data_IF_513145089489
#
_entry.id   IF_513145089489
#
_cell.length_a   1.000
_cell.length_b   1.000
_cell.length_c   1.000
_cell.angle_alpha   90.00
_cell.angle_beta   90.00
_cell.angle_gamma   90.00
#
_symmetry.space_group_name_H-M   'P 1'
#
loop_
_entity.id
_entity.type
_entity.pdbx_description
1 polymer ?
#
# COMPACT_ATOMS: atom_id res chain seq x y z
N UNK A 1 21.40 26.12 -42.21
CA UNK A 1 19.86 25.22 -42.30
C UNK A 1 20.21 25.54 -40.58
N UNK A 2 18.66 25.59 -40.50
CA UNK A 2 18.10 25.89 -39.09
C UNK A 2 17.57 24.79 -38.48
N UNK A 3 18.74 24.43 -37.66
CA UNK A 3 18.30 22.97 -36.90
C UNK A 3 17.18 23.84 -35.54
N UNK A 4 15.88 23.15 -36.24
CA UNK A 4 14.57 23.71 -34.73
C UNK A 4 15.35 22.62 -33.91
N UNK A 5 16.25 22.04 -32.63
CA UNK A 5 15.88 21.62 -31.70
C UNK A 5 14.66 21.49 -31.50
N UNK A 6 13.26 20.91 -31.81
CA UNK A 6 12.03 20.48 -31.03
C UNK A 6 12.53 20.14 -29.85
N UNK A 7 12.19 21.13 -28.63
CA UNK A 7 12.20 21.15 -27.23
C UNK A 7 11.28 19.72 -27.09
N UNK A 8 11.41 18.22 -26.74
CA UNK A 8 10.96 17.44 -26.25
C UNK A 8 10.02 17.85 -25.07
N UNK A 9 8.44 17.72 -24.97
CA UNK A 9 7.83 18.21 -24.02
C UNK A 9 7.94 17.78 -22.75
N UNK A 10 7.92 18.74 -21.94
CA UNK A 10 8.29 18.55 -20.21
C UNK A 10 7.30 17.56 -20.06
N UNK A 11 7.53 16.30 -19.27
CA UNK A 11 6.61 15.01 -18.48
C UNK A 11 6.40 16.14 -17.07
N UNK A 12 4.97 16.28 -17.43
CA UNK A 12 3.74 16.75 -15.88
C UNK A 12 3.54 15.23 -15.00
N UNK A 13 3.76 15.44 -13.65
CA UNK A 13 3.35 14.43 -12.91
C UNK A 13 1.69 14.18 -12.95
N UNK A 14 1.10 12.82 -12.32
CA UNK A 14 -0.14 12.37 -12.02
C UNK A 14 -0.25 12.25 -10.70
N UNK A 15 -0.93 13.24 -9.77
CA UNK A 15 -1.05 13.21 -8.03
C UNK A 15 -2.38 12.09 -8.03
N UNK A 16 -3.49 11.88 -9.16
CA UNK A 16 -4.80 11.17 -9.36
C UNK A 16 -4.49 9.35 -9.44
N UNK A 17 -5.51 8.41 -9.18
CA UNK A 17 -5.35 7.35 -9.31
C UNK A 17 -6.03 7.10 -10.54
N UNK A 18 -6.52 8.22 -11.47
CA UNK A 18 -6.76 7.52 -13.25
C UNK A 18 -5.42 7.69 -13.73
N UNK A 19 -5.34 6.62 -14.35
CA UNK A 19 -4.00 6.56 -15.49
C UNK A 19 -4.30 7.48 -16.75
N UNK A 20 -2.87 8.13 -16.66
CA UNK A 20 -3.02 9.03 -17.89
C UNK A 20 -3.32 8.18 -19.26
N UNK A 21 -3.49 8.84 -20.15
CA UNK A 21 -4.45 8.52 -21.48
C UNK A 21 -3.39 7.23 -22.28
N UNK A 22 -3.77 5.82 -22.14
CA UNK A 22 -2.44 5.22 -22.67
C UNK A 22 -2.14 4.22 -21.90
N UNK A 23 -1.35 4.49 -20.17
CA UNK A 23 -1.25 3.87 -19.49
C UNK A 23 -1.82 2.69 -18.42
N UNK A 24 -1.71 1.69 -18.58
CA UNK A 24 -2.22 1.07 -17.73
C UNK A 24 -3.17 1.37 -16.43
N UNK A 25 -3.97 0.95 -16.13
CA UNK A 25 -4.60 0.93 -14.55
C UNK A 25 -3.69 0.20 -13.59
N UNK A 26 -3.26 1.30 -12.65
CA UNK A 26 -2.36 0.99 -11.73
C UNK A 26 -2.23 -0.50 -11.00
N UNK A 27 -3.77 -1.40 -10.56
CA UNK A 27 -4.13 -2.31 -10.32
C UNK A 27 -3.40 -3.70 -11.45
N UNK A 28 -3.83 -2.83 -12.79
CA UNK A 28 -3.61 -3.84 -13.57
C UNK A 28 -2.14 -3.93 -13.73
N UNK A 29 -1.51 -2.99 -13.95
CA UNK A 29 0.37 -2.98 -13.78
C UNK A 29 0.81 -3.14 -12.45
N UNK A 30 0.49 -3.73 -11.29
CA UNK A 30 0.69 -4.43 -9.93
C UNK A 30 0.68 -5.62 -10.28
N UNK A 31 -0.85 -6.32 -10.63
CA UNK A 31 -0.97 -7.55 -10.41
C UNK A 31 0.32 -8.28 -11.85
N UNK A 32 0.62 -7.50 -12.92
CA UNK A 32 0.98 -7.63 -14.12
C UNK A 32 2.64 -8.26 -13.37
N UNK A 33 2.82 -7.12 -12.58
CA UNK A 33 4.54 -7.03 -11.91
C UNK A 33 4.56 -8.14 -11.32
N UNK A 34 3.99 -8.17 -10.03
CA UNK A 34 3.39 -9.54 -9.42
C UNK A 34 3.78 -10.91 -10.17
N UNK A 35 3.21 -11.10 -10.84
CA UNK A 35 2.59 -12.02 -12.25
C UNK A 35 3.92 -12.93 -12.25
N UNK A 36 4.86 -11.60 -13.37
CA UNK A 36 6.35 -11.41 -13.73
C UNK A 36 6.88 -12.23 -12.55
N UNK A 37 7.10 -11.94 -11.51
CA UNK A 37 8.28 -12.29 -10.11
C UNK A 37 7.80 -13.53 -9.71
N UNK A 38 6.45 -14.11 -9.61
CA UNK A 38 5.54 -15.13 -9.43
C UNK A 38 6.57 -16.54 -9.90
N UNK A 39 7.74 -16.61 -10.35
CA UNK A 39 8.77 -17.58 -10.30
C UNK A 39 9.19 -18.25 -8.55
N UNK A 40 9.18 -19.92 -8.66
CA UNK A 40 9.34 -20.88 -7.61
C UNK A 40 10.61 -20.05 -6.86
N UNK A 41 11.36 -18.77 -7.27
CA UNK A 41 12.18 -18.51 -6.25
C UNK A 41 11.64 -17.37 -5.76
N UNK A 42 10.65 -16.62 -5.72
CA UNK A 42 9.93 -15.25 -5.07
C UNK A 42 8.37 -15.70 -4.98
N UNK A 43 7.80 -16.67 -4.83
CA UNK A 43 6.04 -16.56 -4.96
C UNK A 43 5.54 -15.50 -4.10
N UNK A 44 4.47 -14.90 -4.57
CA UNK A 44 3.65 -13.75 -4.11
C UNK A 44 2.83 -14.60 -3.39
N UNK A 45 2.19 -14.39 -2.01
CA UNK A 45 0.82 -14.81 -1.47
C UNK A 45 -0.24 -14.22 -2.83
N UNK A 46 -0.56 -13.71 -3.45
CA UNK A 46 -1.90 -13.16 -4.23
C UNK A 46 -2.06 -14.51 -5.74
N UNK A 47 -0.47 -15.13 -5.85
CA UNK A 47 -0.53 -16.10 -6.64
C UNK A 47 -0.81 -17.40 -6.18
N UNK A 48 -1.02 -17.22 -4.47
CA UNK A 48 -0.86 -18.70 -3.87
C UNK A 48 -2.39 -18.30 -2.74
N UNK A 49 -3.72 -18.08 -3.57
CA UNK A 49 -4.84 -17.92 -2.78
C UNK A 49 -4.97 -16.96 -2.02
N UNK A 50 -4.41 -16.00 -1.55
CA UNK A 50 -4.44 -15.10 -0.57
C UNK A 50 -4.95 -13.71 -1.23
N UNK A 51 -6.04 -13.25 -1.36
CA UNK A 51 -6.73 -12.22 -1.38
C UNK A 51 -6.07 -10.65 -1.42
N UNK A 52 -5.47 -10.22 -1.71
CA UNK A 52 -5.05 -8.86 -1.94
C UNK A 52 -5.59 -7.28 -2.57
N UNK A 53 -5.37 -6.11 -1.86
CA UNK A 53 -5.97 -5.40 -2.53
C UNK A 53 -4.59 -4.32 -2.59
N UNK A 54 -4.51 -3.61 -3.78
CA UNK A 54 -3.60 -2.61 -4.13
C UNK A 54 -4.20 -1.43 -3.10
N UNK A 55 -2.34 -1.04 -2.41
CA UNK A 55 -2.92 0.18 -1.55
C UNK A 55 -1.87 1.21 -1.84
N UNK A 56 -2.14 2.35 -2.02
CA UNK A 56 -0.44 3.58 -2.33
C UNK A 56 -0.55 4.37 -0.87
N UNK A 57 0.88 3.74 -0.94
CA UNK A 57 1.71 4.08 -0.01
C UNK A 57 1.24 6.16 0.36
N UNK A 58 2.33 6.81 -0.35
CA UNK A 58 1.35 8.30 -0.97
C UNK A 58 0.26 8.36 -1.25
N UNK A 59 -1.11 8.58 -0.31
CA UNK A 59 -2.34 7.66 -0.83
C UNK A 59 -2.92 9.33 -1.33
N UNK A 60 -3.83 9.22 -2.51
CA UNK A 60 -4.36 10.07 -3.08
C UNK A 60 -5.46 11.18 -2.42
N UNK A 61 -5.42 10.62 -1.37
CA UNK A 61 -6.21 11.51 -0.02
C UNK A 61 -5.47 12.36 0.32
N UNK A 62 -4.29 12.12 0.77
CA UNK A 62 -3.41 12.90 1.05
C UNK A 62 -3.16 14.17 -0.09
N UNK A 63 -2.90 13.72 -0.78
CA UNK A 63 -2.38 14.78 -1.92
C UNK A 63 -3.44 15.94 -2.29
N UNK A 64 -4.77 15.25 -2.17
CA UNK A 64 -6.17 15.44 -2.12
C UNK A 64 -6.61 17.04 -1.17
N UNK A 65 -5.65 16.57 0.04
CA UNK A 65 -6.02 17.69 1.55
C UNK A 65 -5.13 18.31 1.65
N UNK A 66 -3.77 18.28 0.91
CA UNK A 66 -2.14 18.90 0.68
C UNK A 66 -3.17 19.97 0.30
N UNK A 67 -2.05 21.18 0.18
CA UNK A 67 -2.13 22.84 -0.14
C UNK A 67 -1.65 22.50 -2.09
N UNK A 68 -1.94 23.40 -2.28
CA UNK A 68 -2.58 23.56 -3.86
C UNK A 68 -0.97 23.63 -4.67
N UNK A 69 -0.13 24.55 -4.31
CA UNK A 69 0.64 24.59 -4.29
C UNK A 69 1.61 23.57 -4.14
N UNK A 70 1.88 22.77 -3.11
CA UNK A 70 2.46 21.60 -3.04
C UNK A 70 1.83 20.81 -4.38
N UNK A 71 0.24 20.64 -4.17
CA UNK A 71 -0.26 19.35 -5.62
C UNK A 71 0.90 20.56 -7.19
N UNK A 72 0.29 21.45 -7.38
CA UNK A 72 1.43 21.88 -8.56
C UNK A 72 2.59 21.58 -8.91
N UNK A 73 3.20 21.47 -7.37
CA UNK A 73 4.59 21.49 -7.61
C UNK A 73 5.27 19.90 -7.56
N UNK A 74 4.05 18.94 -7.24
CA UNK A 74 3.99 17.51 -7.36
C UNK A 74 4.07 17.03 -8.56
N UNK A 75 3.14 17.27 -9.43
CA UNK A 75 2.94 17.59 -10.82
C UNK A 75 3.76 18.36 -11.58
N UNK A 76 4.79 19.31 -11.33
CA UNK A 76 5.31 20.14 -11.75
C UNK A 76 7.04 19.57 -11.77
N UNK A 77 7.42 18.78 -10.99
CA UNK A 77 8.33 17.75 -10.81
C UNK A 77 8.10 16.66 -11.02
N UNK A 78 6.60 16.45 -11.65
CA UNK A 78 6.73 14.60 -12.44
C UNK A 78 6.42 13.76 -11.55
N UNK A 79 6.08 13.95 -10.29
CA UNK A 79 5.30 12.98 -9.22
C UNK A 79 4.23 11.97 -9.72
N UNK A 80 4.66 10.67 -10.00
CA UNK A 80 3.43 9.65 -10.34
C UNK A 80 2.73 9.22 -9.49
N UNK A 81 1.80 9.00 -8.30
CA UNK A 81 1.15 8.24 -7.54
C UNK A 81 1.21 6.76 -7.93
N UNK A 82 0.74 6.45 -9.09
CA UNK A 82 0.59 4.98 -9.67
C UNK A 82 1.97 4.68 -10.26
N UNK A 83 2.96 4.90 -9.97
CA UNK A 83 4.58 4.27 -9.61
C UNK A 83 4.17 3.40 -9.13
N UNK A 84 4.88 1.91 -9.59
CA UNK A 84 5.14 0.81 -8.45
C UNK A 84 5.80 1.00 -7.70
N UNK A 85 6.72 1.84 -7.38
CA UNK A 85 7.60 1.99 -6.33
C UNK A 85 6.32 2.71 -4.93
N UNK A 86 5.30 3.31 -5.45
CA UNK A 86 4.74 4.11 -4.64
C UNK A 86 3.31 2.77 -4.03
N UNK A 87 3.61 1.52 -4.82
CA UNK A 87 2.17 0.77 -4.59
C UNK A 87 2.27 -0.66 -3.99
N UNK A 88 1.58 -1.31 -3.05
CA UNK A 88 1.85 -2.33 -2.36
C UNK A 88 0.49 -3.27 -1.65
N UNK A 89 0.87 -4.38 -1.89
CA UNK A 89 -0.03 -5.69 -2.44
C UNK A 89 -0.43 -5.59 -0.30
N UNK A 90 -1.74 -5.58 0.17
CA UNK A 90 -2.06 -5.69 1.55
C UNK A 90 -3.55 -6.96 1.43
N UNK A 91 -3.38 -8.00 2.27
CA UNK A 91 -4.88 -8.01 2.59
C UNK A 91 -5.81 -7.76 2.62
N UNK A 92 -6.48 -8.13 1.73
CA UNK A 92 -7.90 -7.68 2.02
C UNK A 92 -8.89 -8.46 2.36
N UNK A 93 -9.00 -9.56 3.05
CA UNK A 93 -9.61 -10.53 3.75
C UNK A 93 -8.81 -10.87 5.17
N UNK A 94 -9.65 -11.10 6.41
CA UNK A 94 -9.07 -11.30 7.39
C UNK A 94 -8.56 -12.26 7.74
N UNK A 95 -8.46 -13.66 7.02
CA UNK A 95 -8.17 -14.77 6.89
C UNK A 95 -6.64 -14.50 6.11
N UNK A 96 -6.88 -13.90 5.32
CA UNK A 96 -4.96 -13.58 4.54
C UNK A 96 -4.11 -12.47 5.58
N UNK A 97 -5.15 -11.66 6.38
CA UNK A 97 -4.37 -10.94 7.14
C UNK A 97 -3.56 -11.88 7.95
N UNK A 98 -4.51 -12.28 8.87
CA UNK A 98 -4.24 -13.27 9.81
C UNK A 98 -2.92 -14.45 9.24
N UNK A 99 -3.23 -14.88 8.62
CA UNK A 99 -2.39 -15.82 7.81
C UNK A 99 -1.02 -15.17 7.93
N UNK A 100 -0.94 -14.45 7.17
CA UNK A 100 0.82 -13.91 7.12
C UNK A 100 1.22 -12.95 8.15
N UNK A 101 -0.04 -12.43 9.19
CA UNK A 101 0.49 -11.65 10.44
C UNK A 101 0.93 -10.46 10.18
N UNK A 102 0.09 -9.61 9.55
CA UNK A 102 -0.13 -8.25 8.36
C UNK A 102 -1.32 -7.72 8.62
N UNK A 103 -0.98 -6.31 8.93
CA UNK A 103 -2.39 -5.65 9.15
C UNK A 103 -3.42 -5.89 7.52
N UNK A 104 -4.68 -6.16 7.84
CA UNK A 104 -5.69 -5.90 6.83
C UNK A 104 -5.56 -4.44 6.33
N UNK A 105 -5.94 -4.62 4.76
CA UNK A 105 -6.05 -3.13 3.97
C UNK A 105 -7.81 -3.58 3.87
N UNK A 106 -8.51 -2.25 4.30
CA UNK A 106 -9.50 -2.09 4.16
C UNK A 106 -9.82 -0.54 4.29
N UNK A 107 -10.90 -0.04 3.05
CA UNK A 107 -11.29 0.96 2.17
C UNK A 107 -11.41 2.12 4.03
N UNK A 108 -11.51 3.41 4.31
CA UNK A 108 -11.04 3.91 5.49
C UNK A 108 -9.89 4.23 6.30
N UNK A 109 -9.14 4.91 6.39
CA UNK A 109 -7.94 4.84 7.03
C UNK A 109 -7.94 5.81 8.38
N UNK A 110 -8.92 6.12 8.64
CA UNK A 110 -9.19 7.36 9.72
C UNK A 110 -10.48 6.05 10.80
N UNK A 111 -9.99 6.52 12.28
CA UNK A 111 -10.58 5.83 13.27
C UNK A 111 -10.06 6.22 14.85
N UNK A 112 -11.07 6.89 15.78
CA UNK A 112 -10.92 7.14 16.57
C UNK A 112 -10.14 5.96 17.83
N UNK A 113 -9.37 6.22 19.09
CA UNK A 113 -9.35 5.30 19.62
C UNK A 113 -10.20 3.51 19.44
N UNK A 114 -10.05 2.49 19.48
CA UNK A 114 -10.94 1.60 19.91
C UNK A 114 -11.60 1.38 21.38
N UNK A 115 -12.24 0.10 21.00
CA UNK A 115 -13.12 0.04 22.27
C UNK A 115 -12.20 -0.34 23.41
N UNK A 116 -10.50 -0.59 23.34
CA UNK A 116 -10.13 -0.64 24.12
C UNK A 116 -9.34 0.74 25.12
N UNK A 117 -9.48 1.27 24.03
CA UNK A 117 -8.57 2.29 24.56
C UNK A 117 -6.60 2.25 23.99
N UNK A 118 -6.62 1.47 23.22
CA UNK A 118 -5.27 0.83 23.22
C UNK A 118 -4.32 1.55 22.11
N UNK A 119 -5.69 0.98 21.15
CA UNK A 119 -5.06 1.75 19.78
C UNK A 119 -4.66 3.48 19.75
N UNK A 120 -3.78 4.07 19.09
CA UNK A 120 -3.24 5.34 18.75
C UNK A 120 -4.77 6.00 17.89
N UNK A 121 -5.68 6.93 17.64
CA UNK A 121 -6.29 6.98 16.55
C UNK A 121 -5.49 6.80 15.23
N UNK A 122 -5.88 6.58 14.42
CA UNK A 122 -4.78 7.10 13.15
C UNK A 122 -5.45 7.65 12.26
N UNK A 123 -5.09 8.55 11.85
CA UNK A 123 -4.97 9.56 10.34
C UNK A 123 -4.18 9.00 9.96
N UNK A 124 -3.71 7.92 8.81
CA UNK A 124 -3.05 8.12 7.79
C UNK A 124 -3.10 8.92 7.23
N UNK A 125 -3.64 9.08 6.29
CA UNK A 125 -3.82 10.55 5.50
C UNK A 125 -2.64 11.75 5.96
N UNK A 126 -2.63 12.30 7.53
CA UNK A 126 -1.85 13.75 7.90
C UNK A 126 -0.96 13.23 8.01
N UNK A 127 -0.81 12.30 8.67
CA UNK A 127 0.81 11.42 8.70
C UNK A 127 1.27 11.20 7.61
N UNK A 128 1.03 10.71 6.23
CA UNK A 128 0.61 11.32 4.81
C UNK A 128 1.44 12.24 4.78
N UNK A 129 0.85 13.96 4.74
CA UNK A 129 0.88 15.08 4.40
C UNK A 129 2.60 15.53 5.66
N UNK A 130 2.42 15.13 6.95
CA UNK A 130 3.30 15.61 7.41
C UNK A 130 4.82 14.90 6.58
N UNK A 131 4.56 13.78 6.38
CA UNK A 131 6.25 13.29 5.43
C UNK A 131 6.13 14.49 4.19
N UNK A 132 5.41 14.51 3.68
CA UNK A 132 5.36 15.72 2.04
C UNK A 132 5.88 17.49 2.76
N UNK A 133 5.50 17.60 4.07
CA UNK A 133 5.65 18.75 4.61
C UNK A 133 7.02 18.87 4.99
N UNK A 134 7.46 18.07 5.96
CA UNK A 134 8.95 17.60 5.99
C UNK A 134 10.07 17.70 5.01
N UNK A 135 9.54 17.34 3.91
CA UNK A 135 10.70 17.85 2.55
C UNK A 135 10.07 18.66 1.81
N UNK A 136 9.36 19.47 2.61
CA UNK A 136 8.26 20.52 1.06
C UNK A 136 9.33 21.49 0.36
N UNK A 137 10.60 22.10 0.70
CA UNK A 137 11.24 22.76 0.71
C UNK A 137 12.78 21.68 -0.68
N UNK A 138 12.43 20.49 -0.71
CA UNK A 138 13.43 19.88 -1.31
C UNK A 138 12.67 19.85 -2.43
N UNK A 139 11.12 19.02 -2.02
CA UNK A 139 10.14 19.16 -3.36
C UNK A 139 10.28 20.16 -4.39
N UNK A 140 10.04 21.62 -3.69
CA UNK A 140 9.94 22.60 -4.80
C UNK A 140 11.82 22.70 -5.12
N UNK A 141 12.21 22.74 -4.61
CA UNK A 141 14.25 22.84 -5.19
C UNK A 141 14.44 21.16 -5.86
N UNK A 142 13.54 20.90 -6.22
CA UNK A 142 14.01 19.06 -7.15
C UNK A 142 14.03 20.07 -8.82
N UNK A 143 14.54 19.53 -9.46
CA UNK A 143 14.93 20.00 -11.19
C UNK A 143 13.34 18.66 -11.61
N UNK A 144 12.74 17.63 -11.12
CA UNK A 144 11.97 17.01 -11.90
C UNK A 144 12.50 16.19 -12.67
N UNK A 145 12.32 15.69 -13.90
CA UNK A 145 12.02 15.90 -15.25
C UNK A 145 13.19 16.64 -16.55
N UNK A 146 13.74 17.10 -16.10
CA UNK A 146 14.33 17.92 -17.46
C UNK A 146 15.29 16.93 -18.15
N UNK A 147 14.28 16.68 -19.58
CA UNK A 147 14.84 16.58 -20.74
C UNK A 147 15.94 15.17 -21.28
N UNK A 148 15.68 14.27 -20.45
CA UNK A 148 15.68 12.96 -21.11
C UNK A 148 14.27 11.69 -20.40
N UNK A 149 13.79 11.07 -21.52
CA UNK A 149 13.48 9.66 -21.18
C UNK A 149 14.13 9.34 -20.09
N UNK A 150 14.34 9.08 -18.62
CA UNK A 150 14.75 8.61 -17.91
C UNK A 150 13.79 7.41 -17.72
N UNK A 151 14.06 5.95 -17.63
CA UNK A 151 13.05 5.27 -16.37
C UNK A 151 13.19 5.36 -15.32
N UNK A 152 13.37 6.40 -14.80
CA UNK A 152 13.26 7.34 -13.32
C UNK A 152 13.48 8.82 -13.19
N UNK A 153 12.30 9.15 -12.57
CA UNK A 153 12.22 10.57 -12.38
C UNK A 153 12.59 11.01 -10.97
N UNK A 154 13.90 11.92 -11.21
CA UNK A 154 14.86 12.34 -9.67
C UNK A 154 13.32 13.04 -8.32
N UNK A 155 12.44 12.69 -8.61
CA UNK A 155 11.48 13.31 -7.45
C UNK A 155 11.19 11.77 -6.67
N UNK A 156 11.02 10.95 -7.68
CA UNK A 156 10.62 9.90 -6.90
C UNK A 156 12.14 9.01 -6.46
N UNK A 157 13.10 9.09 -7.25
CA UNK A 157 14.21 7.94 -6.80
C UNK A 157 14.55 9.21 -5.36
N UNK A 158 14.59 10.21 -5.53
CA UNK A 158 15.40 11.31 -4.21
C UNK A 158 14.25 11.25 -2.85
N UNK A 159 12.97 11.33 -3.92
CA UNK A 159 12.53 11.68 -2.21
C UNK A 159 11.53 10.85 -1.95
N UNK A 160 9.85 10.73 -2.78
CA UNK A 160 8.76 9.89 -3.18
C UNK A 160 9.38 8.53 -2.73
N UNK A 161 9.80 7.96 -3.36
CA UNK A 161 10.40 6.53 -2.88
C UNK A 161 10.83 6.13 -1.56
N UNK A 162 11.57 7.08 -0.99
CA UNK A 162 12.06 7.06 0.16
C UNK A 162 11.21 7.14 1.48
N UNK A 163 10.10 8.15 0.96
CA UNK A 163 8.47 8.60 1.80
C UNK A 163 7.91 7.05 1.61
N UNK A 164 7.49 6.77 0.38
CA UNK A 164 6.70 5.34 0.39
C UNK A 164 7.46 4.39 1.66
N UNK A 165 8.85 4.17 1.65
CA UNK A 165 9.47 3.20 2.15
C UNK A 165 9.19 3.02 3.72
N UNK A 166 9.61 4.46 4.08
CA UNK A 166 9.19 4.82 5.57
C UNK A 166 7.48 4.55 6.15
N UNK A 167 6.89 5.07 4.96
CA UNK A 167 5.27 4.54 5.69
C UNK A 167 5.46 3.12 5.35
N UNK A 168 5.56 2.35 4.10
CA UNK A 168 5.54 0.86 4.28
C UNK A 168 5.71 0.03 5.73
N UNK A 169 7.28 0.46 6.09
CA UNK A 169 8.08 0.36 7.37
C UNK A 169 7.14 0.53 8.58
N UNK A 170 6.46 1.55 8.34
CA UNK A 170 5.32 1.71 9.80
C UNK A 170 4.31 1.35 9.55
N UNK A 171 3.69 1.01 8.28
CA UNK A 171 2.27 0.25 8.22
C UNK A 171 2.58 -1.63 8.59
N UNK A 172 4.40 -2.07 8.46
CA UNK A 172 4.31 -3.69 8.75
C UNK A 172 4.51 -3.90 10.15
N UNK A 173 5.20 -2.83 10.42
CA UNK A 173 5.37 -3.11 12.10
C UNK A 173 4.29 -2.59 13.49
N UNK A 174 3.04 -2.16 12.54
CA UNK A 174 2.07 -1.74 13.33
C UNK A 174 1.99 -0.62 13.64
N UNK A 175 2.86 0.41 13.53
CA UNK A 175 2.87 1.95 14.15
C UNK A 175 2.68 2.83 13.44
N UNK A 176 2.31 2.87 12.40
CA UNK A 176 0.84 3.40 11.28
C UNK A 176 -0.05 2.67 10.97
N UNK A 177 -1.59 2.11 11.80
CA UNK A 177 -2.40 1.40 11.34
C UNK A 177 -3.95 1.61 10.42
N UNK A 178 -3.44 0.93 9.45
CA UNK A 178 -4.36 1.01 8.28
C UNK A 178 -6.33 0.85 9.01
N UNK A 179 -6.27 0.20 9.98
CA UNK A 179 -7.52 -0.21 10.31
C UNK A 179 -7.42 0.27 11.97
N UNK A 180 -8.75 0.02 12.70
CA UNK A 180 -8.53 -0.39 14.18
C UNK A 180 -8.90 -1.22 14.69
N UNK A 181 -8.40 -2.12 13.94
CA UNK A 181 -8.37 -3.86 14.46
C UNK A 181 -6.73 -4.29 13.94
N UNK A 182 -5.80 -3.51 13.47
CA UNK A 182 -4.24 -3.58 12.85
C UNK A 182 -4.25 -4.72 13.71
N UNK A 183 -3.49 -4.38 15.24
CA UNK A 183 -2.50 -4.95 16.33
C UNK A 183 -3.54 -6.27 16.05
N UNK A 184 -4.70 -6.78 16.42
CA UNK A 184 -4.99 -8.04 16.25
C UNK A 184 -3.84 -9.02 15.52
N UNK A 185 -3.56 -8.30 14.20
CA UNK A 185 -2.84 -9.25 13.51
C UNK A 185 -1.17 -9.24 13.80
N UNK A 186 -0.64 -8.63 14.60
CA UNK A 186 0.55 -8.46 14.97
C UNK A 186 0.81 -9.71 15.94
N UNK A 187 1.59 -10.65 15.18
CA UNK A 187 2.16 -11.61 15.89
C UNK A 187 2.81 -11.80 16.95
N UNK A 188 3.67 -10.75 17.28
CA UNK A 188 4.28 -9.75 18.49
C UNK A 188 3.27 -9.95 19.87
N UNK A 189 1.97 -9.54 19.73
CA UNK A 189 0.71 -9.34 20.57
C UNK A 189 0.95 -10.92 21.07
N UNK A 190 0.70 -10.77 22.65
CA UNK A 190 0.28 -11.60 23.85
C UNK A 190 -1.16 -11.28 24.52
N UNK A 191 -2.03 -12.33 24.26
CA UNK A 191 -2.38 -12.94 23.87
C UNK A 191 -2.36 -13.00 22.04
N UNK A 192 -2.25 -13.49 21.08
CA UNK A 192 -2.55 -12.74 19.38
C UNK A 192 -4.15 -13.20 18.74
N UNK A 193 -4.21 -12.57 18.74
CA UNK A 193 -6.14 -12.61 18.46
C UNK A 193 -6.13 -12.81 16.86
N UNK A 194 -5.76 -12.46 15.81
CA UNK A 194 -5.62 -12.56 14.55
C UNK A 194 -6.86 -12.48 14.15
N UNK A 195 -7.76 -13.35 13.02
CA UNK A 195 -8.86 -12.95 12.75
C UNK A 195 -10.43 -13.23 13.44
N UNK A 196 -9.60 -13.52 14.94
CA UNK A 196 -10.73 -14.22 15.44
C UNK A 196 -11.88 -15.09 14.60
N UNK A 197 -11.76 -16.57 14.16
CA UNK A 197 -12.35 -16.91 13.30
C UNK A 197 -13.65 -16.29 12.82
N UNK A 198 -13.75 -14.84 12.45
CA UNK A 198 -14.28 -13.86 12.06
C UNK A 198 -13.95 -13.86 10.02
N UNK A 199 -15.00 -13.56 9.14
CA UNK A 199 -15.01 -13.17 7.74
C UNK A 199 -15.22 -11.94 7.33
N UNK A 200 -16.45 -11.30 8.47
CA UNK A 200 -16.71 -10.30 7.77
C UNK A 200 -15.68 -8.69 8.69
N UNK A 201 -16.52 -7.63 8.25
CA UNK A 201 -16.45 -6.42 8.47
C UNK A 201 -17.51 -6.02 9.83
N UNK A 202 -17.03 -5.65 11.23
CA UNK A 202 -17.77 -5.63 12.22
C UNK A 202 -18.15 -6.37 13.64
N UNK A 203 -17.60 -7.68 12.65
CA UNK A 203 -17.87 -9.33 13.50
C UNK A 203 -16.40 -9.46 14.18
N UNK A 204 -15.36 -8.93 14.67
CA UNK A 204 -14.11 -8.24 15.39
C UNK A 204 -14.69 -7.60 16.19
N UNK A 205 -15.61 -6.53 16.41
CA UNK A 205 -16.06 -5.74 17.72
C UNK A 205 -16.06 -6.46 18.93
N UNK A 206 -16.30 -7.80 18.86
CA UNK A 206 -17.05 -7.87 20.38
C UNK A 206 -16.76 -9.42 20.89
N UNK A 207 -15.73 -10.04 20.36
CA UNK A 207 -15.57 -11.37 20.93
C UNK A 207 -13.52 -11.45 20.43
N UNK A 208 -13.01 -11.45 21.65
CA UNK A 208 -11.38 -11.47 21.61
C UNK A 208 -10.94 -13.13 21.86
N UNK A 209 -11.93 -13.95 20.97
CA UNK A 209 -11.36 -15.57 21.75
C UNK A 209 -9.95 -15.29 20.54
N UNK A 210 -8.68 -15.65 20.49
CA UNK A 210 -7.64 -16.00 19.70
C UNK A 210 -8.24 -17.03 18.12
N UNK A 211 -7.81 -17.16 17.47
CA UNK A 211 -7.78 -17.87 16.41
C UNK A 211 -7.44 -19.22 16.67
N UNK A 212 -8.92 -20.16 16.30
CA UNK A 212 -8.50 -21.37 16.85
C UNK A 212 -7.17 -22.55 15.91
N UNK A 213 -7.10 -21.99 14.93
CA UNK A 213 -6.25 -22.76 14.12
C UNK A 213 -4.96 -22.36 14.90
N UNK A 214 -4.11 -24.08 15.16
CA UNK A 214 -3.14 -23.99 16.07
C UNK A 214 -1.93 -22.99 16.49
N UNK A 215 -1.92 -22.54 14.75
CA UNK A 215 -0.48 -21.19 14.63
C UNK A 215 -1.30 -20.12 13.78
N UNK A 216 -2.57 -19.80 13.84
CA UNK A 216 -2.74 -18.47 12.84
C UNK A 216 -2.59 -19.51 11.32
N UNK A 217 -2.26 -20.11 11.44
CA UNK A 217 -2.05 -20.78 10.11
C UNK A 217 -3.51 -21.17 9.33
N UNK A 218 -4.09 -20.64 8.22
CA UNK A 218 -4.87 -21.04 7.39
C UNK A 218 -4.72 -21.54 5.94
N UNK A 219 -3.34 -22.57 5.62
CA UNK A 219 -2.93 -23.28 4.83
C UNK A 219 -4.04 -24.18 4.40
N UNK A 220 -4.76 -24.46 3.54
CA UNK A 220 -5.80 -25.18 2.67
C UNK A 220 -6.77 -24.81 3.08
N UNK A 221 -7.43 -23.11 3.20
CA UNK A 221 -8.20 -22.97 3.17
C UNK A 221 -8.56 -21.96 2.20
N UNK A 222 -9.91 -21.63 1.98
CA UNK A 222 -10.44 -20.68 0.87
C UNK A 222 -10.28 -19.14 1.50
N UNK A 223 -9.52 -18.39 0.83
CA UNK A 223 -9.79 -17.13 1.23
C UNK A 223 -10.76 -16.32 0.72
N UNK A 224 -12.22 -16.30 1.58
CA UNK A 224 -13.34 -15.76 0.62
C UNK A 224 -13.94 -13.97 1.23
N UNK A 225 -13.81 -12.98 -0.13
CA UNK A 225 -14.00 -11.63 0.30
C UNK A 225 -14.45 -11.21 -1.06
N UNK A 226 -15.98 -9.92 -0.81
CA UNK A 226 -16.86 -9.82 -1.74
C UNK A 226 -17.29 -10.33 -2.54
N UNK A 227 -18.06 -11.81 -2.24
CA UNK A 227 -18.13 -12.59 -3.33
C UNK A 227 -17.23 -12.91 -4.45
N UNK A 228 -16.06 -13.14 -3.93
CA UNK A 228 -14.99 -13.38 -4.96
C UNK A 228 -14.38 -14.78 -4.01
N UNK A 229 -13.84 -15.92 -4.51
CA UNK A 229 -13.24 -16.81 -4.15
C UNK A 229 -11.84 -16.85 -5.13
N UNK A 230 -11.23 -17.19 -4.42
CA UNK A 230 -9.41 -17.56 -5.47
C UNK A 230 -9.86 -18.91 -5.89
N UNK A 231 -8.68 -18.43 -7.31
CA UNK A 231 -9.19 -19.96 -8.06
C UNK A 231 -8.34 -21.22 -7.21
N UNK A 232 -7.36 -21.34 -6.18
CA UNK A 232 -6.80 -21.57 -5.66
C UNK A 232 -6.46 -21.45 -3.83
N UNK A 233 -6.90 -22.54 -2.94
CA UNK A 233 -6.78 -22.31 -1.38
C UNK A 233 -5.27 -22.01 -1.08
N UNK A 234 -5.86 -21.46 -0.35
CA UNK A 234 -3.97 -20.83 1.06
C UNK A 234 -3.17 -21.82 0.92
N UNK A 235 -2.30 -21.55 -0.34
CA UNK A 235 -1.12 -23.08 -0.28
C UNK A 235 0.66 -22.08 0.14
N UNK A 236 0.80 -20.95 0.24
CA UNK A 236 1.47 -19.98 1.10
C UNK A 236 1.84 -20.32 2.33
N UNK A 237 3.15 -20.00 2.78
CA UNK A 237 3.66 -20.11 4.25
C UNK A 237 3.25 -18.65 4.59
N UNK A 238 3.29 -18.91 5.91
CA UNK A 238 2.93 -17.48 7.12
C UNK A 238 3.85 -16.57 7.17
N UNK A 239 5.04 -16.82 7.04
CA UNK A 239 6.31 -15.83 6.56
C UNK A 239 6.18 -15.21 5.13
N UNK A 240 6.04 -14.01 5.32
CA UNK A 240 6.39 -13.14 4.46
C UNK A 240 5.99 -11.36 4.70
N UNK A 241 6.87 -10.63 4.27
CA UNK A 241 6.85 -9.21 3.83
C UNK A 241 6.95 -9.05 3.00
N UNK A 242 5.53 -7.58 2.79
CA UNK A 242 5.84 -6.98 1.72
C UNK A 242 6.42 -6.03 1.28
N UNK A 243 6.93 -5.94 -0.13
CA UNK A 243 7.70 -5.02 -0.63
C UNK A 243 7.15 -4.16 -1.42
N UNK A 244 7.73 -2.66 -1.57
CA UNK A 244 7.73 -2.03 -2.64
C UNK A 244 8.14 -2.92 -3.85
N UNK A 245 8.06 -2.74 -5.50
CA UNK A 245 8.79 -3.13 -6.00
C UNK A 245 9.07 -4.61 -5.93
N UNK A 246 7.61 -5.78 -6.86
CA UNK A 246 8.35 -6.79 -7.19
C UNK A 246 8.77 -6.46 -8.82
#
# INVERSE_FOLDING_TARGET
MSDTMELEGLIKGNITKKPEPGAPDYRKAWIANVNKYNDKVKPHPFCHGIQMDTHHLISGKALSDIDKDMQDALIDKGYNINSLSNLVGLPSSYKGACHLGIQVHRTQHTFGSNQFSETKASNYHDEVIDYLLDIAEDIYLCNGTTEVVESKRDIHDKHMDPISEKLLKRVLNFSLPLTKISEHFNKENKPYIGCANKGKIGELSKSITPCENKKNDHSGEWDEFKSYTPEVQISFGTSWSPKREI
#
